data_IF_095036271927
#
_entry.id   IF_095036271927
#
_cell.length_a   1.000
_cell.length_b   1.000
_cell.length_c   1.000
_cell.angle_alpha   90.00
_cell.angle_beta   90.00
_cell.angle_gamma   90.00
#
_symmetry.space_group_name_H-M   'P 1'
#
loop_
_entity.id
_entity.type
_entity.pdbx_description
1 polymer ?
#
# COMPACT_ATOMS: atom_id res chain seq x y z
N UNK A 1 6.23 12.38 -16.48
CA UNK A 1 6.70 10.97 -16.67
C UNK A 1 6.61 10.22 -15.42
N UNK A 2 5.88 9.65 -14.75
CA UNK A 2 6.07 8.59 -13.09
C UNK A 2 7.67 8.08 -13.10
N UNK A 3 8.34 8.39 -12.42
CA UNK A 3 9.80 7.85 -12.44
C UNK A 3 9.87 6.31 -11.72
N UNK A 4 8.56 5.41 -11.76
CA UNK A 4 8.46 4.09 -11.43
C UNK A 4 7.77 3.30 -12.81
N UNK A 5 8.30 2.47 -12.83
CA UNK A 5 7.60 0.87 -13.38
C UNK A 5 6.38 1.01 -12.84
N UNK A 6 5.44 0.11 -13.79
CA UNK A 6 3.88 0.02 -13.51
C UNK A 6 3.77 -1.71 -13.47
N UNK A 7 3.35 -2.42 -12.38
CA UNK A 7 2.92 -3.63 -12.76
C UNK A 7 1.81 -4.15 -13.64
N UNK A 8 1.49 -5.57 -13.73
CA UNK A 8 0.55 -5.25 -15.00
C UNK A 8 -0.92 -4.93 -14.42
N UNK A 9 -1.27 -5.00 -12.89
CA UNK A 9 -2.00 -4.28 -12.44
C UNK A 9 -2.16 -2.99 -12.45
N UNK A 10 -1.56 -2.07 -12.69
CA UNK A 10 -1.07 -0.56 -12.57
C UNK A 10 -0.62 0.05 -11.77
N UNK A 11 0.33 -0.94 -11.00
CA UNK A 11 0.84 -0.43 -9.50
C UNK A 11 2.19 -0.02 -9.93
N UNK A 12 2.62 0.94 -9.15
CA UNK A 12 3.94 1.49 -9.23
C UNK A 12 5.01 0.29 -8.20
N UNK A 13 6.23 0.66 -8.92
CA UNK A 13 6.64 -0.54 -8.55
C UNK A 13 8.08 0.28 -7.63
N UNK A 14 7.92 0.26 -6.57
CA UNK A 14 9.02 1.05 -5.87
C UNK A 14 9.95 0.32 -5.65
N UNK A 15 10.91 1.00 -5.24
CA UNK A 15 12.88 0.49 -4.92
C UNK A 15 12.37 -0.11 -3.33
N UNK A 16 13.43 -0.96 -3.18
CA UNK A 16 13.40 -1.16 -1.41
C UNK A 16 13.86 -0.10 -0.62
N UNK A 17 13.36 -0.22 0.47
CA UNK A 17 13.50 1.22 1.04
C UNK A 17 12.36 2.29 0.64
N UNK A 18 12.03 2.59 0.21
CA UNK A 18 11.07 3.43 -0.56
C UNK A 18 9.72 3.65 -0.02
N UNK A 19 8.85 4.32 1.11
CA UNK A 19 7.57 4.56 2.04
C UNK A 19 6.55 4.15 0.80
N UNK A 20 6.76 4.03 -0.48
CA UNK A 20 5.48 3.81 -1.16
C UNK A 20 5.07 2.57 -1.10
N UNK A 21 6.41 1.46 -0.73
CA UNK A 21 5.77 -0.01 -0.71
C UNK A 21 4.59 0.24 0.46
N UNK A 22 4.69 0.80 1.87
CA UNK A 22 3.79 1.26 2.82
C UNK A 22 2.61 1.04 2.42
N UNK A 23 2.49 2.39 1.70
CA UNK A 23 0.94 2.85 0.97
C UNK A 23 0.31 1.68 0.31
N UNK A 24 1.34 1.65 -0.71
CA UNK A 24 0.58 0.33 -1.69
C UNK A 24 -0.14 -1.03 -0.84
N UNK A 25 0.75 -0.99 -0.15
CA UNK A 25 0.15 -2.35 0.79
C UNK A 25 -1.11 -2.44 1.44
N UNK A 26 -1.26 -0.98 2.54
CA UNK A 26 -2.17 -0.38 2.89
C UNK A 26 -3.45 -0.42 2.05
N UNK A 27 -2.93 0.31 1.25
CA UNK A 27 -4.46 0.77 -0.49
C UNK A 27 -4.79 -0.67 -0.98
N UNK A 28 -3.74 -1.83 -1.24
CA UNK A 28 -4.42 -3.00 -1.23
C UNK A 28 -5.03 -3.93 -0.39
N UNK A 29 -4.66 -3.58 0.86
CA UNK A 29 -5.53 -3.87 1.87
C UNK A 29 -7.03 -3.89 1.93
N UNK A 30 -7.09 -2.30 1.72
CA UNK A 30 -8.15 -1.85 1.91
C UNK A 30 -9.03 -2.04 0.89
N UNK A 31 -8.56 -2.10 -1.08
CA UNK A 31 -9.60 -2.42 -1.63
C UNK A 31 -9.52 -3.74 -2.30
N UNK A 32 -9.02 -4.70 -1.71
CA UNK A 32 -9.40 -5.77 -1.90
C UNK A 32 -10.37 -6.71 -0.97
N UNK A 33 -11.25 -7.58 -1.33
CA UNK A 33 -12.25 -8.36 -0.68
C UNK A 33 -11.92 -9.18 0.49
N UNK A 34 -10.68 -10.03 0.10
CA UNK A 34 -10.26 -11.07 1.09
C UNK A 34 -8.82 -10.84 0.71
N UNK A 35 -7.71 -9.37 1.46
CA UNK A 35 -6.23 -9.41 1.32
C UNK A 35 -6.01 -10.22 2.53
N UNK A 36 -5.29 -11.29 2.05
CA UNK A 36 -4.43 -12.36 2.71
C UNK A 36 -2.86 -11.27 1.71
N UNK A 37 -2.08 -11.98 2.39
CA UNK A 37 -0.41 -12.11 1.35
C UNK A 37 -0.03 -12.21 0.48
N UNK A 38 -0.56 -13.59 0.18
CA UNK A 38 -0.69 -13.26 -1.13
C UNK A 38 -1.31 -12.70 -2.32
N UNK A 39 -2.91 -12.07 -1.73
CA UNK A 39 -3.56 -11.53 -2.54
C UNK A 39 -2.87 -10.14 -2.67
N UNK A 40 -2.27 -9.37 -1.85
CA UNK A 40 -1.71 -8.30 -1.51
C UNK A 40 -0.42 -8.51 -2.53
N UNK A 41 0.15 -9.25 -2.05
CA UNK A 41 1.69 -9.62 -3.28
C UNK A 41 1.25 -9.36 -4.57
N UNK A 42 0.38 -10.23 -4.79
CA UNK A 42 -0.36 -10.58 -6.00
C UNK A 42 -0.47 -9.29 -7.18
N UNK A 43 -1.52 -8.48 -6.03
CA UNK A 43 -1.59 -7.10 -6.85
C UNK A 43 -0.72 -6.18 -6.51
N UNK A 44 0.35 -5.98 -5.57
CA UNK A 44 1.08 -4.88 -5.79
C UNK A 44 2.54 -5.01 -6.21
N UNK A 45 2.86 -6.42 -6.74
CA UNK A 45 4.02 -7.11 -7.10
C UNK A 45 5.16 -6.65 -5.91
N UNK A 46 4.92 -6.64 -4.56
CA UNK A 46 5.67 -6.94 -3.33
C UNK A 46 5.94 -8.47 -3.19
N UNK A 47 6.97 -8.76 -2.55
CA UNK A 47 7.40 -10.07 -2.03
C UNK A 47 6.30 -10.66 -0.77
N UNK A 48 5.50 -11.61 -0.95
CA UNK A 48 4.74 -12.21 -0.18
C UNK A 48 5.29 -12.00 1.53
N UNK A 49 6.52 -12.38 1.23
CA UNK A 49 7.10 -12.61 2.57
C UNK A 49 7.18 -11.23 3.10
N UNK A 50 6.80 -10.57 2.98
CA UNK A 50 6.90 -8.74 3.54
C UNK A 50 5.99 -8.23 4.00
N UNK A 51 4.40 -8.68 3.58
CA UNK A 51 3.39 -8.28 3.35
C UNK A 51 3.81 -8.00 4.91
N UNK A 52 3.70 -9.33 5.78
CA UNK A 52 3.62 -8.85 8.03
C UNK A 52 4.48 -7.80 8.22
N UNK A 53 5.66 -7.40 7.74
CA UNK A 53 6.52 -6.55 7.81
C UNK A 53 6.45 -5.21 7.47
N UNK A 54 5.51 -5.20 6.61
CA UNK A 54 4.81 -3.96 6.05
C UNK A 54 3.68 -3.45 7.12
N UNK A 55 2.40 -4.49 7.46
CA UNK A 55 1.54 -4.41 8.10
C UNK A 55 2.04 -3.83 9.56
N UNK A 56 3.40 -4.33 10.21
CA UNK A 56 3.45 -3.96 11.42
C UNK A 56 4.62 -2.74 11.49
N UNK A 57 5.19 -1.99 10.11
CA UNK A 57 5.29 -1.09 9.95
C UNK A 57 4.64 0.08 9.60
N UNK A 58 3.17 -0.02 9.47
CA UNK A 58 2.43 0.59 9.12
C UNK A 58 2.01 0.69 10.49
N UNK A 59 1.47 -0.10 11.17
CA UNK A 59 0.62 0.21 12.62
C UNK A 59 1.75 0.79 13.27
N UNK A 60 2.97 0.92 13.42
CA UNK A 60 4.07 1.24 14.48
C UNK A 60 4.15 2.59 14.24
N UNK A 61 4.80 2.57 12.95
CA UNK A 61 5.18 4.10 12.08
C UNK A 61 3.99 5.56 11.82
N UNK A 62 2.48 4.97 11.53
CA UNK A 62 1.97 5.50 11.43
C UNK A 62 0.31 5.62 12.04
N UNK A 63 0.24 4.47 12.89
CA UNK A 63 -0.13 4.37 14.15
C UNK A 63 -1.37 3.86 13.41
N UNK A 64 -1.63 3.24 12.17
CA UNK A 64 -2.47 2.16 11.79
C UNK A 64 -3.55 1.26 12.59
N UNK A 65 -4.10 0.32 12.78
CA UNK A 65 -5.08 -0.69 13.47
C UNK A 65 -4.90 -1.12 11.83
N UNK A 66 -3.99 -2.42 12.04
CA UNK A 66 -4.31 -3.46 10.87
C UNK A 66 -4.33 -4.62 11.62
N UNK A 67 -5.98 -5.20 12.34
CA UNK A 67 -6.12 -6.59 12.73
C UNK A 67 -5.33 -7.50 11.35
N UNK A 68 -5.34 -8.99 11.93
CA UNK A 68 -4.91 -9.83 11.33
C UNK A 68 -5.93 -11.32 11.79
N UNK A 69 -6.77 -11.59 10.95
CA UNK A 69 -7.37 -12.49 11.29
C UNK A 69 -7.78 -13.78 10.51
N UNK A 70 -6.61 -14.37 11.06
CA UNK A 70 -6.30 -15.91 10.34
C UNK A 70 -5.35 -15.52 9.12
N UNK A 71 -5.68 -15.70 7.74
CA UNK A 71 -4.78 -15.27 6.70
C UNK A 71 -5.28 -14.12 5.94
N UNK A 72 -6.21 -13.47 6.83
CA UNK A 72 -7.10 -12.22 5.97
C UNK A 72 -6.27 -10.79 6.85
N UNK A 73 -5.98 -10.00 6.17
CA UNK A 73 -5.84 -8.59 6.71
C UNK A 73 -6.85 -7.80 7.17
N UNK A 74 -7.51 -6.82 8.00
CA UNK A 74 -8.48 -5.41 8.17
C UNK A 74 -8.11 -4.16 8.42
N UNK A 75 -8.32 -2.99 7.78
CA UNK A 75 -7.86 -1.96 8.16
C UNK A 75 -8.89 -1.14 9.08
N UNK A 76 -8.92 -1.54 10.36
CA UNK A 76 -9.34 -1.16 11.79
C UNK A 76 -9.61 0.28 11.55
N UNK A 77 -8.32 0.84 11.29
CA UNK A 77 -8.47 2.21 11.67
C UNK A 77 -6.75 2.93 11.10
N UNK A 78 -6.80 4.21 10.54
CA UNK A 78 -5.88 4.94 9.20
C UNK A 78 -4.54 5.44 10.18
N UNK A 79 -5.11 5.62 11.21
CA UNK A 79 -4.52 6.38 12.29
C UNK A 79 -4.33 8.15 11.65
N UNK A 80 -3.97 8.99 12.36
CA UNK A 80 -4.35 10.62 12.65
C UNK A 80 -3.32 11.16 11.59
N UNK A 81 -2.10 10.56 11.06
CA UNK A 81 -1.53 10.71 10.29
C UNK A 81 -1.71 10.68 8.50
N UNK A 82 -2.09 10.00 8.36
CA UNK A 82 -2.37 8.95 6.85
C UNK A 82 -3.90 9.81 6.29
N UNK A 83 -3.77 10.80 5.42
CA UNK A 83 -4.58 10.42 4.72
C UNK A 83 -5.55 9.85 3.69
N UNK A 84 -6.28 9.16 4.40
CA UNK A 84 -7.03 7.95 3.25
C UNK A 84 -7.42 7.86 1.89
N UNK A 85 -7.88 8.73 1.71
CA UNK A 85 -8.16 9.31 0.03
C UNK A 85 -6.75 8.99 -0.71
N UNK A 86 -5.50 9.85 0.16
CA UNK A 86 -4.53 9.98 -0.52
C UNK A 86 -3.58 8.32 -1.09
N UNK A 87 -3.93 7.91 0.34
CA UNK A 87 -3.20 6.35 0.13
C UNK A 87 -3.91 5.84 -0.94
N UNK A 88 -5.09 5.06 -0.89
CA UNK A 88 -5.88 4.63 -1.55
C UNK A 88 -5.28 5.29 -3.60
N UNK A 89 -4.92 6.35 -3.55
CA UNK A 89 -4.23 6.67 -5.00
C UNK A 89 -3.17 6.27 -5.41
N UNK A 90 -2.39 5.81 -4.41
CA UNK A 90 -1.12 5.20 -4.61
C UNK A 90 -1.08 4.04 -5.39
N UNK A 91 -2.08 3.17 -5.62
CA UNK A 91 -2.23 1.88 -6.18
C UNK A 91 -2.31 2.18 -7.86
N UNK A 92 -2.55 3.56 -7.91
CA UNK A 92 -2.71 3.87 -9.53
C UNK A 92 -1.67 4.70 -9.96
N UNK A 93 -1.38 5.69 -8.87
CA UNK A 93 -0.53 6.86 -9.06
C UNK A 93 0.83 7.04 -8.06
N UNK A 94 2.08 7.14 -8.78
CA UNK A 94 3.37 7.19 -7.43
C UNK A 94 2.59 8.10 -7.01
N UNK A 95 3.88 7.75 -5.62
CA UNK A 95 4.39 8.60 -4.85
C UNK A 95 5.52 9.19 -4.23
N UNK A 96 5.76 10.43 -4.93
CA UNK A 96 7.53 10.46 -4.84
C UNK A 96 8.03 10.91 -3.36
N UNK A 97 7.15 11.00 -2.23
CA UNK A 97 7.60 11.66 -0.82
C UNK A 97 6.67 12.85 -0.51
N UNK A 98 6.17 13.76 -1.62
CA UNK A 98 5.64 14.79 -0.86
C UNK A 98 4.38 15.01 -1.93
N UNK A 99 4.03 14.41 -3.12
CA UNK A 99 2.78 14.67 -4.16
C UNK A 99 2.22 13.25 -4.87
N UNK A 100 1.42 12.96 -5.04
CA UNK A 100 0.61 11.93 -5.87
C UNK A 100 0.49 13.00 -6.73
N UNK A 101 1.32 12.98 -7.91
CA UNK A 101 1.03 13.79 -9.12
C UNK A 101 -0.21 14.05 -9.54
N UNK A 102 -1.38 14.91 -9.97
CA UNK A 102 -2.56 14.53 -10.08
C UNK A 102 -2.52 14.41 -11.72
N UNK A 103 -3.28 13.02 -12.17
CA UNK A 103 -3.41 13.26 -13.47
C UNK A 103 -4.48 14.36 -13.89
N UNK A 104 -3.55 15.01 -15.33
CA UNK A 104 -4.18 16.12 -15.39
C UNK A 104 -5.11 15.94 -16.86
N UNK A 105 -6.18 16.30 -16.41
CA UNK A 105 -7.40 15.45 -17.36
C UNK A 105 -7.61 16.24 -18.87
#
# INVERSE_FOLDING_TARGET
MSAFEVNENGVPQYPKGHAGRLLVTLAAIDRLERPTATSVAALTGLSKGKIDDYVHALNVEFGTVIAKDGPVYRVDSWGEILMREGVKKTLTVPFNGTSIDPIEG
#
